data_IF_264219245877
#
_entry.id   IF_264219245877
#
_cell.length_a   1.000
_cell.length_b   1.000
_cell.length_c   1.000
_cell.angle_alpha   90.00
_cell.angle_beta   90.00
_cell.angle_gamma   90.00
#
_symmetry.space_group_name_H-M   'P 1'
#
loop_
_entity.id
_entity.type
_entity.pdbx_description
1 polymer ?
#
# COMPACT_ATOMS: atom_id res chain seq x y z
N UNK A 1 7.50 -3.88 -17.74
CA UNK A 1 8.18 -3.90 -16.21
C UNK A 1 8.82 -2.66 -15.31
N UNK A 2 9.96 -2.31 -15.78
CA UNK A 2 10.79 -1.36 -15.46
C UNK A 2 9.88 0.35 -15.64
N UNK A 3 9.48 0.65 -16.45
CA UNK A 3 9.02 1.76 -17.18
C UNK A 3 7.41 1.77 -16.17
N UNK A 4 6.51 1.17 -16.25
CA UNK A 4 5.18 0.78 -15.19
C UNK A 4 5.58 0.83 -14.40
N UNK A 5 6.95 0.00 -13.49
CA UNK A 5 7.40 0.60 -11.39
C UNK A 5 7.60 2.00 -11.44
N UNK A 6 8.27 2.38 -12.42
CA UNK A 6 8.68 3.92 -12.69
C UNK A 6 7.24 4.74 -12.31
N UNK A 7 6.72 4.45 -13.60
CA UNK A 7 5.50 5.19 -13.60
C UNK A 7 4.83 5.38 -12.17
N UNK A 8 3.83 3.75 -12.06
CA UNK A 8 3.48 3.53 -10.36
C UNK A 8 3.88 4.44 -9.31
N UNK A 9 4.96 4.23 -9.10
CA UNK A 9 5.81 4.44 -7.99
C UNK A 9 5.95 6.32 -7.86
N UNK A 10 5.61 6.65 -8.96
CA UNK A 10 5.55 8.62 -8.98
C UNK A 10 4.30 8.64 -8.92
N UNK A 11 3.18 8.38 -9.17
CA UNK A 11 1.95 8.53 -9.31
C UNK A 11 1.34 8.17 -7.80
N UNK A 12 1.80 7.46 -6.85
CA UNK A 12 1.70 6.51 -5.59
C UNK A 12 2.18 7.56 -4.89
N UNK A 13 3.43 7.75 -5.18
CA UNK A 13 4.10 8.84 -4.26
C UNK A 13 3.89 10.16 -4.10
N UNK A 14 3.25 10.94 -5.03
CA UNK A 14 2.68 12.40 -5.77
C UNK A 14 1.70 12.38 -4.73
N UNK A 15 0.79 11.33 -4.80
CA UNK A 15 -0.36 11.11 -4.65
C UNK A 15 -0.93 11.10 -3.16
N UNK A 16 0.65 10.38 -2.30
CA UNK A 16 0.86 10.31 -1.14
C UNK A 16 1.49 11.47 -0.16
N UNK A 17 1.61 12.13 -0.78
CA UNK A 17 2.31 13.50 -0.72
C UNK A 17 1.76 14.65 -0.62
N UNK A 18 0.80 14.42 -1.77
CA UNK A 18 -0.27 15.30 -1.51
C UNK A 18 -1.11 15.46 -0.76
N UNK A 19 -1.36 14.44 -0.46
CA UNK A 19 -2.36 13.46 0.53
C UNK A 19 -2.19 13.80 1.77
N UNK A 20 -1.26 14.02 2.55
CA UNK A 20 -0.51 14.00 3.98
C UNK A 20 -0.85 15.53 3.66
N UNK A 21 -0.11 16.55 2.91
CA UNK A 21 -0.24 17.72 3.26
C UNK A 21 -1.69 18.60 3.43
N UNK A 22 -2.60 17.72 2.35
CA UNK A 22 -3.91 18.19 2.21
C UNK A 22 -3.93 17.81 3.77
N UNK A 23 -4.48 16.72 4.77
CA UNK A 23 -4.44 15.96 5.96
C UNK A 23 -3.67 17.10 6.89
N UNK A 24 -2.67 17.80 6.56
CA UNK A 24 -2.03 18.63 7.80
C UNK A 24 -3.11 20.01 7.46
N UNK A 25 -3.05 20.10 6.46
CA UNK A 25 -3.53 21.81 6.46
C UNK A 25 -5.27 21.50 6.70
N UNK A 26 -5.51 20.23 6.75
CA UNK A 26 -7.25 20.36 7.42
C UNK A 26 -7.19 20.46 8.81
N UNK A 27 -6.34 19.50 9.69
CA UNK A 27 -6.62 19.29 10.93
C UNK A 27 -5.66 19.86 11.60
N UNK A 28 -4.31 20.61 11.33
CA UNK A 28 -3.37 20.80 11.70
C UNK A 28 -3.67 22.46 11.44
N UNK A 29 -3.85 22.82 10.66
CA UNK A 29 -4.46 24.62 10.19
C UNK A 29 -2.42 25.04 9.38
N UNK A 30 -2.56 26.20 10.00
CA UNK A 30 -1.17 27.11 9.39
C UNK A 30 0.03 26.75 10.72
N UNK A 31 1.07 25.42 10.21
CA UNK A 31 2.02 25.51 11.37
C UNK A 31 3.23 25.37 10.15
N UNK A 32 4.14 25.75 10.67
CA UNK A 32 5.36 25.92 10.40
C UNK A 32 6.30 24.35 10.11
N UNK A 33 6.73 24.20 8.97
CA UNK A 33 7.34 22.57 8.72
C UNK A 33 8.79 22.54 8.76
N UNK A 34 9.54 22.35 9.59
CA UNK A 34 10.98 22.26 9.56
C UNK A 34 11.34 21.44 8.54
N UNK A 35 12.33 21.73 7.72
CA UNK A 35 12.94 20.80 6.58
C UNK A 35 13.32 19.44 6.97
N UNK A 36 13.66 19.61 7.98
CA UNK A 36 13.53 17.71 8.71
C UNK A 36 12.32 17.26 8.60
N UNK A 37 11.21 17.66 8.97
CA UNK A 37 10.32 17.04 8.66
C UNK A 37 10.23 17.17 7.97
N UNK A 38 9.99 17.84 6.43
CA UNK A 38 9.31 17.92 5.59
C UNK A 38 10.44 16.48 4.77
N UNK A 39 11.48 16.14 5.31
CA UNK A 39 12.10 15.28 4.71
C UNK A 39 11.45 13.55 5.17
N UNK A 40 10.46 13.64 6.09
CA UNK A 40 10.07 12.55 6.89
C UNK A 40 8.89 12.28 6.35
N UNK A 41 7.85 13.38 5.72
CA UNK A 41 7.03 13.28 4.52
C UNK A 41 7.72 12.95 3.11
N UNK A 42 8.85 13.10 2.50
CA UNK A 42 9.35 12.54 1.42
C UNK A 42 9.19 10.98 1.84
N UNK A 43 10.36 10.58 3.11
CA UNK A 43 9.69 9.41 3.89
C UNK A 43 9.34 8.68 3.22
N UNK A 44 7.53 8.75 3.92
CA UNK A 44 6.43 8.80 3.99
C UNK A 44 5.99 8.68 2.47
N UNK A 45 6.18 9.27 2.01
CA UNK A 45 5.72 8.98 0.25
C UNK A 45 6.14 8.38 -0.37
N UNK A 46 7.33 7.62 -0.41
CA UNK A 46 8.36 7.01 -0.45
C UNK A 46 8.83 5.62 0.04
N UNK A 47 7.88 5.43 1.07
CA UNK A 47 7.53 4.48 1.53
C UNK A 47 5.99 3.90 0.98
N UNK A 48 5.31 4.38 0.89
CA UNK A 48 3.64 4.08 0.12
C UNK A 48 4.10 3.49 -1.48
N UNK A 49 5.05 4.73 -2.30
CA UNK A 49 5.45 4.53 -3.82
C UNK A 49 5.87 2.86 -3.69
N UNK A 50 6.88 2.65 -2.79
CA UNK A 50 7.68 1.21 -2.56
C UNK A 50 6.62 -0.18 -2.61
N UNK A 51 5.37 0.66 -1.45
CA UNK A 51 4.71 -0.57 -0.97
C UNK A 51 3.72 -1.05 -2.28
N UNK A 52 2.86 0.32 -2.47
CA UNK A 52 1.48 0.19 -3.50
C UNK A 52 2.19 -0.13 -4.91
N UNK A 53 3.05 1.01 -4.88
CA UNK A 53 3.32 1.17 -6.66
C UNK A 53 4.56 0.25 -7.02
N UNK A 54 4.91 -0.78 -6.27
CA UNK A 54 6.27 -1.15 -7.21
C UNK A 54 6.34 -3.05 -6.54
N UNK A 55 5.93 -3.21 -4.98
CA UNK A 55 5.96 -4.12 -4.63
C UNK A 55 4.87 -5.17 -5.14
N UNK A 56 3.50 -4.45 -4.32
CA UNK A 56 2.05 -4.96 -4.62
C UNK A 56 1.85 -5.30 -6.20
N UNK A 57 2.46 -4.75 -7.44
CA UNK A 57 2.20 -5.47 -8.68
C UNK A 57 3.25 -6.55 -9.02
N UNK A 58 4.42 -6.50 -8.10
CA UNK A 58 5.43 -7.66 -8.43
C UNK A 58 4.89 -8.73 -7.69
N UNK A 59 4.50 -8.66 -6.61
CA UNK A 59 4.33 -9.60 -5.80
C UNK A 59 2.33 -10.09 -6.59
N UNK A 60 1.57 -9.15 -6.89
CA UNK A 60 0.91 -10.08 -6.94
C UNK A 60 0.63 -10.79 -9.02
N UNK A 61 0.82 -9.82 -9.39
CA UNK A 61 1.03 -9.56 -10.92
C UNK A 61 2.30 -10.67 -11.59
N UNK A 62 3.54 -10.49 -10.94
CA UNK A 62 4.55 -10.95 -11.51
C UNK A 62 5.24 -12.20 -11.33
N UNK A 63 4.32 -12.51 -9.47
CA UNK A 63 5.53 -13.59 -8.56
C UNK A 63 4.50 -14.99 -8.80
N UNK A 64 5.29 -15.95 -9.53
CA UNK A 64 4.83 -16.97 -8.82
C UNK A 64 4.70 -18.00 -7.48
N UNK A 65 4.57 -16.78 -6.66
CA UNK A 65 4.24 -17.50 -5.17
C UNK A 65 2.77 -17.97 -4.75
N UNK A 66 2.99 -18.80 -4.24
CA UNK A 66 1.30 -19.57 -3.62
C UNK A 66 0.98 -18.03 -3.11
N UNK A 67 -0.66 -18.28 -2.92
CA UNK A 67 -1.52 -17.39 -2.07
C UNK A 67 -1.32 -16.57 -1.08
N UNK A 68 -1.15 -17.86 -0.28
CA UNK A 68 -0.62 -17.75 1.35
C UNK A 68 0.54 -17.21 1.47
N UNK A 69 1.95 -17.42 0.55
CA UNK A 69 3.31 -16.40 0.91
C UNK A 69 2.75 -15.14 0.57
N UNK A 70 1.82 -14.93 -0.80
CA UNK A 70 1.91 -13.36 -1.15
C UNK A 70 0.74 -12.48 -0.16
N UNK A 71 0.15 -13.26 0.54
CA UNK A 71 -0.72 -12.69 1.46
C UNK A 71 -0.01 -12.27 2.58
N UNK A 72 1.19 -13.07 3.14
CA UNK A 72 1.97 -12.69 4.31
C UNK A 72 3.21 -12.05 4.29
N UNK A 73 3.36 -11.99 3.08
CA UNK A 73 4.41 -11.10 2.91
C UNK A 73 3.93 -9.64 2.75
N UNK A 74 2.83 -9.30 1.99
CA UNK A 74 2.43 -8.34 1.93
C UNK A 74 1.47 -7.80 3.10
N UNK A 75 1.17 -8.53 3.44
CA UNK A 75 0.80 -7.53 5.02
C UNK A 75 1.56 -7.84 6.00
N UNK A 76 2.74 -8.79 5.78
CA UNK A 76 3.78 -7.88 6.70
C UNK A 76 4.95 -6.83 6.84
N UNK A 77 4.64 -6.87 5.37
CA UNK A 77 5.57 -5.36 4.73
C UNK A 77 4.87 -4.11 4.94
N UNK A 78 3.62 -4.34 4.44
CA UNK A 78 2.48 -3.22 4.54
C UNK A 78 2.21 -2.90 6.13
N UNK A 79 1.60 -3.69 6.89
CA UNK A 79 1.88 -3.03 8.49
C UNK A 79 3.22 -2.68 9.07
N UNK A 80 4.47 -2.79 8.74
CA UNK A 80 5.91 -2.22 9.30
C UNK A 80 5.92 -0.68 8.38
N UNK A 81 5.44 -0.75 7.38
CA UNK A 81 5.61 0.38 6.19
C UNK A 81 4.52 1.22 6.98
N UNK A 82 3.27 1.05 7.36
CA UNK A 82 1.93 1.86 7.75
C UNK A 82 3.10 2.18 9.27
N UNK A 83 3.24 1.73 9.73
CA UNK A 83 4.16 1.48 11.32
C UNK A 83 5.64 2.47 11.13
N UNK A 84 6.22 2.77 10.47
CA UNK A 84 7.42 3.21 10.09
C UNK A 84 6.44 5.05 9.66
N UNK A 85 6.14 5.15 9.00
CA UNK A 85 4.95 6.12 7.87
C UNK A 85 4.32 6.87 9.61
N UNK A 86 3.60 6.04 10.27
CA UNK A 86 3.39 6.59 11.26
C UNK A 86 4.42 7.49 12.41
N UNK A 87 5.51 6.67 12.87
CA UNK A 87 6.25 7.20 13.55
C UNK A 87 7.54 8.01 12.66
N UNK A 88 7.31 8.39 11.89
CA UNK A 88 8.15 9.41 10.81
C UNK A 88 7.27 10.73 10.92
N UNK A 89 5.64 10.59 11.06
CA UNK A 89 4.78 11.52 11.20
C UNK A 89 4.64 12.37 12.46
N UNK A 90 4.53 11.25 13.18
CA UNK A 90 4.66 11.67 14.79
C UNK A 90 4.74 10.26 16.11
N UNK A 91 5.60 10.76 16.72
CA UNK A 91 6.24 9.91 17.45
C UNK A 91 4.94 10.02 18.83
N UNK A 92 4.07 10.79 18.97
CA UNK A 92 3.22 10.87 20.16
C UNK A 92 1.65 9.81 19.59
N UNK A 93 1.50 9.84 17.83
CA UNK A 93 0.79 9.16 17.51
C UNK A 93 1.37 7.61 17.59
N UNK A 94 2.46 7.50 16.80
CA UNK A 94 3.08 6.21 17.26
C UNK A 94 2.92 5.34 18.75
N UNK A 95 3.04 5.98 19.62
CA UNK A 95 2.83 5.71 21.17
C UNK A 95 1.37 5.44 21.50
N UNK A 96 0.64 6.29 20.85
CA UNK A 96 -0.71 6.08 20.68
C UNK A 96 -1.33 4.78 20.08
N UNK A 97 -0.40 4.13 19.16
CA UNK A 97 -1.16 3.04 17.84
C UNK A 97 -0.16 2.15 18.80
N UNK A 98 0.73 2.24 19.30
CA UNK A 98 1.23 1.15 19.87
C UNK A 98 0.61 -0.24 20.64
N UNK A 99 0.19 -0.14 21.59
CA UNK A 99 -0.56 -1.27 21.76
C UNK A 99 -1.95 -2.16 20.96
N UNK A 100 -1.88 -1.28 19.79
CA UNK A 100 -3.36 -1.66 18.93
C UNK A 100 -2.50 -2.39 17.36
N UNK A 101 -1.41 -2.68 17.79
CA UNK A 101 -0.76 -2.76 16.44
C UNK A 101 -0.53 -4.24 15.95
N UNK A 102 -0.81 -5.40 17.31
CA UNK A 102 -1.20 -6.88 16.90
C UNK A 102 -2.65 -7.05 16.44
N UNK A 103 -3.63 -5.79 16.81
CA UNK A 103 -5.01 -5.67 15.89
C UNK A 103 -5.53 -5.19 14.97
N UNK A 104 -4.16 -4.13 14.52
CA UNK A 104 -4.13 -3.51 13.27
C UNK A 104 -3.64 -4.30 11.97
N UNK A 105 -1.98 -5.55 12.83
CA UNK A 105 -1.64 -6.51 11.85
C UNK A 105 -2.37 -7.99 11.31
N UNK A 106 -3.28 -8.24 12.19
CA UNK A 106 -4.70 -9.15 12.16
C UNK A 106 -5.57 -8.52 11.23
N UNK A 107 -6.33 -7.39 11.48
CA UNK A 107 -7.02 -6.23 10.27
C UNK A 107 -6.71 -6.29 9.03
N UNK A 108 -4.97 -6.16 9.01
CA UNK A 108 -4.39 -6.03 7.18
C UNK A 108 -3.97 -7.27 6.85
N UNK A 109 -4.45 -8.27 7.61
CA UNK A 109 -4.02 -9.70 7.05
C UNK A 109 -5.26 -10.55 6.32
N UNK A 110 -6.64 -10.12 7.07
CA UNK A 110 -7.87 -9.84 6.85
C UNK A 110 -8.05 -9.16 5.77
N UNK A 111 -7.85 -8.15 6.08
CA UNK A 111 -8.35 -7.10 3.93
C UNK A 111 -7.63 -7.51 3.20
N UNK A 112 -6.44 -7.84 3.10
CA UNK A 112 -5.68 -9.17 2.02
C UNK A 112 -6.05 -10.04 1.82
N UNK A 113 -7.05 -11.15 2.67
CA UNK A 113 -7.23 -12.20 2.50
C UNK A 113 -8.99 -11.86 1.86
N UNK A 114 -9.60 -10.92 2.06
CA UNK A 114 -10.35 -10.63 1.20
C UNK A 114 -10.42 -9.93 0.00
N UNK A 115 -9.31 -9.35 0.11
CA UNK A 115 -8.93 -8.63 -1.72
C UNK A 115 -8.92 -9.66 -2.64
N UNK A 116 -7.63 -10.59 -1.78
CA UNK A 116 -7.38 -12.10 -3.07
C UNK A 116 -8.62 -12.93 -3.42
N UNK A 117 -9.64 -12.88 -2.33
CA UNK A 117 -10.67 -13.73 -2.74
C UNK A 117 -11.46 -13.14 -3.84
N UNK A 118 -11.98 -11.97 -3.79
CA UNK A 118 -12.55 -10.76 -4.45
C UNK A 118 -12.00 -10.56 -5.78
N UNK A 119 -10.40 -10.48 -5.83
CA UNK A 119 -9.47 -10.32 -7.11
C UNK A 119 -9.69 -11.59 -8.25
N UNK A 120 -9.50 -12.81 -7.13
CA UNK A 120 -9.45 -14.06 -7.82
C UNK A 120 -10.94 -14.43 -8.23
N UNK A 121 -11.78 -14.37 -7.91
CA UNK A 121 -13.16 -14.21 -8.19
C UNK A 121 -13.76 -13.80 -9.56
N UNK A 122 -13.16 -12.51 -9.57
CA UNK A 122 -12.97 -11.34 -10.74
C UNK A 122 -12.44 -12.26 -12.01
N UNK A 123 -11.00 -12.40 -11.52
CA UNK A 123 -10.20 -12.70 -12.41
C UNK A 123 -9.98 -13.74 -13.28
N UNK A 124 -11.01 -15.02 -12.14
CA UNK A 124 -11.54 -16.44 -13.04
C UNK A 124 -12.67 -16.05 -14.11
N UNK A 125 -13.68 -15.51 -13.62
CA UNK A 125 -14.51 -14.80 -14.25
C UNK A 125 -14.34 -13.87 -15.74
N UNK A 126 -13.49 -13.05 -15.66
CA UNK A 126 -12.69 -12.96 -16.72
C UNK A 126 -12.09 -13.88 -17.99
N UNK A 127 -11.13 -14.29 -17.33
CA UNK A 127 -10.54 -15.11 -18.00
C UNK A 127 -11.21 -16.45 -18.90
N UNK A 128 -12.77 -16.61 -17.80
CA UNK A 128 -13.46 -17.89 -18.65
C UNK A 128 -14.23 -17.11 -19.86
N UNK A 129 -14.73 -15.91 -19.65
CA UNK A 129 -15.53 -15.46 -20.55
C UNK A 129 -14.69 -15.12 -21.76
N UNK A 130 -13.47 -14.79 -21.37
CA UNK A 130 -12.63 -14.82 -22.79
C UNK A 130 -12.33 -16.06 -23.23
N UNK A 131 -11.67 -16.98 -22.50
CA UNK A 131 -11.86 -18.47 -23.30
C UNK A 131 -12.57 -18.78 -23.98
N UNK A 132 -13.87 -18.48 -23.68
CA UNK A 132 -15.21 -19.01 -24.28
C UNK A 132 -15.58 -18.26 -25.32
N UNK A 133 -15.39 -16.73 -25.13
CA UNK A 133 -15.46 -15.89 -26.66
C UNK A 133 -14.52 -16.30 -27.79
N UNK A 134 -13.10 -17.29 -27.83
CA UNK A 134 -12.57 -17.57 -27.74
C UNK A 134 -12.64 -18.71 -28.63
N UNK A 135 -13.19 -19.67 -28.22
CA UNK A 135 -13.89 -20.61 -28.26
C UNK A 135 -15.52 -20.62 -29.48
N UNK A 136 -15.67 -19.33 -29.77
CA UNK A 136 -17.13 -19.31 -30.29
C UNK A 136 -16.94 -19.18 -31.71
N UNK A 137 -15.69 -18.65 -32.24
CA UNK A 137 -14.89 -17.87 -33.10
C UNK A 137 -14.46 -19.47 -34.23
#
# INVERSE_FOLDING_TARGET
MIKQFKSSFFQIFSLTFIWVLLLISIFLGDVSLSVKYTWNLVCIGAISAIIFGVMYPALWNFSSLKAFNKIAISSVINTLGGIIAVWLFSQDMFIFIKPWILAIFILTIIGHIIGFYFYSKWDNTKTSKELNNLLKK
#
